data_IF_984825477554
#
_entry.id   IF_984825477554
#
_cell.length_a   1.000
_cell.length_b   1.000
_cell.length_c   1.000
_cell.angle_alpha   90.00
_cell.angle_beta   90.00
_cell.angle_gamma   90.00
#
_symmetry.space_group_name_H-M   'P 1'
#
loop_
_entity.id
_entity.type
_entity.pdbx_description
1 polymer ?
#
# COMPACT_ATOMS: atom_id res chain seq x y z
N UNK A 1 20.94 -43.08 50.53
CA UNK A 1 20.72 -43.75 49.58
C UNK A 1 20.27 -42.63 48.59
N UNK A 2 20.32 -42.33 47.48
CA UNK A 2 19.29 -41.46 46.22
C UNK A 2 19.02 -41.79 45.05
N UNK A 3 17.61 -42.20 45.63
CA UNK A 3 16.69 -42.33 44.30
C UNK A 3 16.20 -41.53 43.20
N UNK A 4 17.03 -42.22 41.99
CA UNK A 4 16.84 -41.55 40.94
C UNK A 4 15.10 -41.53 39.99
N UNK A 5 14.61 -40.99 39.94
CA UNK A 5 13.20 -40.79 39.43
C UNK A 5 13.33 -40.98 38.07
N UNK A 6 12.77 -41.90 36.73
CA UNK A 6 12.90 -41.40 35.30
C UNK A 6 11.31 -40.62 35.49
N UNK A 7 12.07 -39.38 34.62
CA UNK A 7 10.82 -38.64 34.24
C UNK A 7 10.56 -39.04 32.63
N UNK A 8 9.14 -39.43 32.60
CA UNK A 8 8.96 -40.21 31.18
C UNK A 8 8.65 -39.15 30.84
N UNK A 9 8.61 -38.38 29.42
CA UNK A 9 8.72 -37.54 28.65
C UNK A 9 7.17 -37.74 27.55
N UNK A 10 6.53 -37.23 28.00
CA UNK A 10 5.33 -37.19 26.71
C UNK A 10 5.48 -37.01 25.69
N UNK A 11 5.61 -37.17 24.45
CA UNK A 11 5.36 -36.67 23.29
C UNK A 11 4.10 -36.52 22.55
N UNK A 12 3.47 -35.39 22.99
CA UNK A 12 2.18 -35.17 22.43
C UNK A 12 2.71 -35.09 20.84
N UNK A 13 2.16 -35.93 20.27
CA UNK A 13 1.72 -36.06 18.70
C UNK A 13 0.96 -34.59 18.11
N UNK A 14 0.98 -33.53 17.87
CA UNK A 14 0.28 -32.76 17.13
C UNK A 14 -0.11 -33.33 15.90
N UNK A 15 -1.82 -33.71 15.86
CA UNK A 15 -2.15 -33.83 14.19
C UNK A 15 -2.33 -33.27 13.57
N UNK A 16 -0.72 -32.85 12.64
CA UNK A 16 -1.74 -31.96 11.36
C UNK A 16 -3.08 -32.67 10.39
N UNK A 17 -3.66 -31.29 11.26
CA UNK A 17 -4.87 -30.94 10.28
C UNK A 17 -4.54 -30.38 9.11
N UNK A 18 -5.30 -31.22 8.07
CA UNK A 18 -4.79 -30.29 6.14
C UNK A 18 -5.72 -29.42 6.68
N UNK A 19 -5.09 -28.26 6.12
CA UNK A 19 -5.65 -26.69 5.82
C UNK A 19 -6.29 -27.13 4.58
N UNK A 20 -7.88 -27.08 4.85
CA UNK A 20 -8.50 -26.82 3.86
C UNK A 20 -8.21 -25.74 3.02
N UNK A 21 -7.63 -25.52 1.78
CA UNK A 21 -7.33 -24.78 0.69
C UNK A 21 -8.75 -23.91 0.67
N UNK A 22 -8.87 -22.74 1.47
CA UNK A 22 -10.05 -21.93 1.74
C UNK A 22 -10.20 -21.22 -0.55
N UNK A 23 -11.12 -22.02 -0.99
CA UNK A 23 -11.55 -22.11 -2.15
C UNK A 23 -12.29 -20.13 -1.76
N UNK A 24 -11.43 -19.08 -2.49
CA UNK A 24 -12.47 -17.64 -2.72
C UNK A 24 -13.24 -17.83 -3.29
N UNK A 25 -14.47 -17.32 -3.18
CA UNK A 25 -15.76 -17.51 -4.48
C UNK A 25 -14.70 -16.60 -5.41
N UNK A 26 -15.01 -16.84 -6.59
CA UNK A 26 -15.24 -15.91 -7.76
C UNK A 26 -15.35 -15.08 -7.33
N UNK A 27 -14.53 -13.73 -7.39
CA UNK A 27 -14.58 -12.27 -7.55
C UNK A 27 -15.37 -11.77 -8.46
N UNK A 28 -17.12 -11.65 -8.50
CA UNK A 28 -17.11 -10.54 -9.41
C UNK A 28 -16.33 -9.56 -9.51
N UNK A 29 -15.71 -9.81 -10.94
CA UNK A 29 -14.50 -8.48 -11.35
C UNK A 29 -15.75 -7.23 -11.59
N UNK A 30 -15.67 -6.38 -10.78
CA UNK A 30 -16.82 -5.58 -10.86
C UNK A 30 -16.53 -4.68 -11.75
N UNK A 31 -17.07 -3.53 -12.60
CA UNK A 31 -16.62 -2.64 -13.32
C UNK A 31 -15.71 -1.49 -12.53
N UNK A 32 -14.86 -0.81 -13.21
CA UNK A 32 -13.54 0.09 -12.47
C UNK A 32 -14.48 1.46 -12.24
N UNK A 33 -14.80 1.69 -10.89
CA UNK A 33 -15.13 2.55 -10.01
C UNK A 33 -14.47 3.65 -10.63
N UNK A 34 -15.66 4.53 -11.01
CA UNK A 34 -15.93 4.99 -12.36
C UNK A 34 -15.59 7.44 -11.59
N UNK A 35 -15.07 6.79 -9.89
CA UNK A 35 -14.88 8.04 -9.62
C UNK A 35 -13.50 7.79 -9.22
N UNK A 36 -12.49 6.78 -9.00
CA UNK A 36 -11.05 6.49 -8.71
C UNK A 36 -10.53 7.24 -9.35
N UNK A 37 -10.70 7.86 -10.57
CA UNK A 37 -9.31 8.91 -11.43
C UNK A 37 -9.83 10.04 -10.97
N UNK A 38 -10.74 10.33 -10.00
CA UNK A 38 -11.20 11.62 -9.70
C UNK A 38 -10.33 11.55 -8.73
N UNK A 39 -9.97 10.44 -8.01
CA UNK A 39 -9.76 10.27 -6.52
C UNK A 39 -8.03 10.75 -6.71
N UNK A 40 -7.45 10.11 -7.50
CA UNK A 40 -5.76 10.23 -8.37
C UNK A 40 -5.59 11.60 -8.69
N UNK A 41 -6.52 12.26 -9.34
CA UNK A 41 -5.78 13.57 -9.54
C UNK A 41 -5.83 14.63 -8.41
N UNK A 42 -7.22 14.54 -7.18
CA UNK A 42 -7.13 15.17 -5.91
C UNK A 42 -5.88 14.81 -5.53
N UNK A 43 -5.27 13.21 -5.09
CA UNK A 43 -4.22 12.91 -4.71
C UNK A 43 -2.61 14.21 -5.33
N UNK A 44 -2.75 14.02 -7.10
CA UNK A 44 -1.95 14.48 -6.97
C UNK A 44 -1.41 16.04 -6.66
N UNK A 45 -2.95 16.76 -6.55
CA UNK A 45 -3.34 17.85 -6.23
C UNK A 45 -2.64 18.36 -4.82
N UNK A 46 -3.02 17.46 -3.78
CA UNK A 46 -2.02 17.25 -2.50
C UNK A 46 -0.77 17.28 -2.30
N UNK A 47 -0.35 16.48 -3.28
CA UNK A 47 1.35 16.04 -3.02
C UNK A 47 1.48 17.95 -4.05
N UNK A 48 0.82 17.83 -4.52
CA UNK A 48 1.52 19.26 -5.22
C UNK A 48 1.52 20.51 -4.03
N UNK A 49 0.59 20.62 -3.42
CA UNK A 49 -0.08 21.92 -2.73
C UNK A 49 1.21 21.54 -1.50
N UNK A 50 1.49 20.67 -1.11
CA UNK A 50 2.18 20.09 0.33
C UNK A 50 1.44 19.71 1.35
N UNK A 51 0.17 19.43 1.21
CA UNK A 51 -1.15 19.50 2.14
C UNK A 51 -0.77 17.92 2.63
N UNK A 52 0.38 17.66 4.25
CA UNK A 52 0.40 16.75 4.21
C UNK A 52 -0.68 16.14 4.95
N UNK A 53 -1.86 16.86 5.88
CA UNK A 53 -2.65 16.06 6.28
C UNK A 53 -3.90 15.72 5.85
N UNK A 54 -4.07 16.36 4.05
CA UNK A 54 -4.63 15.44 3.09
C UNK A 54 -4.29 14.21 2.56
N UNK A 55 -2.52 14.00 2.57
CA UNK A 55 -2.35 13.34 2.43
C UNK A 55 -2.09 12.27 3.51
N UNK A 56 -2.39 12.28 4.91
CA UNK A 56 -2.11 11.17 5.74
C UNK A 56 -4.18 10.24 5.40
N UNK A 57 -4.73 11.35 5.17
CA UNK A 57 -6.36 11.32 5.31
C UNK A 57 -6.29 10.28 4.41
N UNK A 58 -5.16 10.37 3.07
CA UNK A 58 -6.09 9.14 2.06
C UNK A 58 -5.20 7.57 2.49
N UNK A 59 -5.06 7.32 3.67
CA UNK A 59 -4.46 6.30 3.72
C UNK A 59 -5.44 4.84 4.68
N UNK A 60 -5.29 3.98 4.65
CA UNK A 60 -6.87 3.15 5.32
C UNK A 60 -6.51 3.61 6.91
N UNK A 61 -7.63 3.97 7.76
CA UNK A 61 -7.23 4.11 9.15
C UNK A 61 -7.24 2.70 9.80
N UNK A 62 -6.90 1.77 9.06
CA UNK A 62 -6.34 0.55 9.83
C UNK A 62 -4.58 0.43 9.42
N UNK A 63 -4.08 1.49 8.86
CA UNK A 63 -2.53 1.12 8.36
C UNK A 63 -2.79 0.54 6.78
N UNK A 64 -1.24 0.88 6.02
CA UNK A 64 -1.65 0.57 4.91
C UNK A 64 0.31 -0.36 4.85
N UNK A 65 0.52 -0.73 3.77
CA UNK A 65 1.40 -1.54 3.26
C UNK A 65 2.24 -0.64 2.48
N UNK A 66 3.46 -0.51 2.57
CA UNK A 66 4.92 0.49 2.06
C UNK A 66 5.71 -0.04 1.57
N UNK A 67 5.75 -0.52 0.44
CA UNK A 67 6.86 -1.20 -0.44
C UNK A 67 7.56 -0.50 -1.30
N UNK A 68 8.83 -0.35 -1.25
CA UNK A 68 9.60 -0.28 -2.22
C UNK A 68 10.85 -0.83 -2.43
N UNK A 69 11.23 -1.24 -3.54
CA UNK A 69 12.54 -1.91 -4.08
C UNK A 69 12.39 -3.36 -3.58
N UNK A 70 11.53 -4.06 -3.55
CA UNK A 70 10.57 -5.46 -3.40
C UNK A 70 11.01 -5.71 -1.78
N UNK A 71 11.33 -4.54 -0.87
CA UNK A 71 10.82 -4.38 0.18
C UNK A 71 9.72 -3.91 1.08
N UNK A 72 8.87 -4.96 2.11
CA UNK A 72 7.21 -4.32 2.46
C UNK A 72 7.25 -4.41 3.91
N UNK A 73 6.43 -3.17 4.73
CA UNK A 73 6.66 -3.26 5.60
C UNK A 73 4.41 -2.44 6.05
N UNK A 74 4.47 -2.82 6.85
CA UNK A 74 2.74 -2.20 7.39
C UNK A 74 2.97 -1.20 8.20
N UNK A 75 2.29 -0.28 7.94
CA UNK A 75 2.61 1.16 8.93
C UNK A 75 1.51 0.80 9.26
N UNK A 76 1.28 1.66 10.68
CA UNK A 76 0.16 1.95 11.89
C UNK A 76 -0.26 2.80 11.20
N UNK A 77 -1.61 3.59 11.77
CA UNK A 77 -1.73 5.04 11.14
C UNK A 77 -1.02 5.97 11.51
N UNK A 78 -0.04 5.75 13.13
CA UNK A 78 0.64 6.92 13.73
C UNK A 78 2.28 6.93 12.75
N UNK A 79 2.22 5.80 12.62
CA UNK A 79 3.69 5.73 11.51
C UNK A 79 3.59 6.39 10.26
N UNK A 80 2.62 6.60 9.26
CA UNK A 80 2.09 7.16 8.53
C UNK A 80 1.86 8.25 8.64
N UNK A 81 1.42 8.94 9.52
CA UNK A 81 1.37 10.32 10.22
C UNK A 81 3.16 10.48 10.41
N UNK A 82 3.49 10.29 11.15
CA UNK A 82 4.56 10.54 11.47
C UNK A 82 5.44 10.86 9.98
N UNK A 83 5.79 9.91 8.82
CA UNK A 83 6.07 10.03 7.55
C UNK A 83 6.02 11.22 7.23
N UNK A 84 4.67 11.79 7.09
CA UNK A 84 4.24 12.77 6.50
C UNK A 84 4.67 14.07 7.14
N UNK A 85 3.91 14.27 8.52
CA UNK A 85 4.80 15.62 9.33
C UNK A 85 6.07 15.57 9.78
N UNK A 86 6.98 14.29 9.71
CA UNK A 86 8.63 14.53 9.32
C UNK A 86 9.15 15.56 8.80
N UNK A 87 10.22 16.03 8.61
CA UNK A 87 10.51 16.98 7.84
C UNK A 87 11.67 15.97 6.45
N UNK A 88 11.19 14.96 6.83
CA UNK A 88 11.87 14.03 5.62
C UNK A 88 11.05 14.20 4.26
N UNK A 89 9.91 14.01 4.81
CA UNK A 89 9.08 14.39 3.51
C UNK A 89 8.74 15.99 2.97
N UNK A 90 8.90 16.04 1.89
CA UNK A 90 9.27 17.47 0.78
C UNK A 90 8.36 17.47 -0.14
N UNK A 91 7.36 18.38 -0.10
CA UNK A 91 6.46 18.39 -1.54
C UNK A 91 7.59 18.65 -2.72
N UNK A 92 7.35 17.86 -3.65
CA UNK A 92 7.87 17.94 -4.74
C UNK A 92 7.69 19.52 -5.63
N UNK A 93 8.78 19.98 -6.59
CA UNK A 93 8.16 21.52 -7.32
C UNK A 93 7.17 21.02 -8.15
N UNK A 94 7.49 19.12 -8.57
CA UNK A 94 6.27 19.12 -9.43
C UNK A 94 5.93 17.90 -9.69
N UNK A 95 4.59 17.31 -9.95
CA UNK A 95 4.49 16.30 -9.56
C UNK A 95 3.41 16.06 -10.90
N UNK A 96 3.50 14.36 -11.25
CA UNK A 96 2.48 13.94 -12.79
C UNK A 96 2.32 12.68 -12.57
N UNK A 97 1.71 12.16 -12.82
CA UNK A 97 1.01 10.61 -12.97
C UNK A 97 0.70 10.41 -14.47
N UNK A 98 1.17 9.45 -14.83
CA UNK A 98 1.78 8.43 -16.12
C UNK A 98 1.03 7.26 -16.36
N UNK A 99 0.17 7.30 -17.55
CA UNK A 99 -0.16 5.77 -18.08
C UNK A 99 -0.86 5.26 -16.78
N UNK A 100 -1.61 5.71 -15.83
CA UNK A 100 -2.56 5.10 -14.81
C UNK A 100 -3.49 3.93 -15.26
N UNK A 101 -3.50 2.94 -15.21
CA UNK A 101 -4.82 1.81 -15.43
C UNK A 101 -4.90 1.56 -14.32
N UNK A 102 -6.35 1.05 -13.96
CA UNK A 102 -7.45 0.83 -13.20
C UNK A 102 -7.99 -0.41 -13.65
N UNK A 103 -7.59 -1.15 -12.17
CA UNK A 103 -7.61 -3.05 -12.43
C UNK A 103 -9.22 -3.53 -11.23
N UNK A 104 -10.08 -3.06 -11.46
CA UNK A 104 -10.71 -3.79 -10.39
C UNK A 104 -10.75 -5.04 -9.56
N UNK A 105 -10.53 -5.39 -8.60
CA UNK A 105 -9.99 -6.24 -8.17
C UNK A 105 -11.14 -6.86 -6.70
N UNK A 106 -11.99 -6.40 -6.40
CA UNK A 106 -13.05 -6.58 -6.25
C UNK A 106 -14.34 -5.84 -5.81
N UNK A 107 -15.73 -5.20 -5.48
CA UNK A 107 -16.68 -4.87 -5.51
C UNK A 107 -16.17 -3.19 -5.06
N UNK A 108 -15.54 -3.00 -3.94
CA UNK A 108 -15.14 -1.85 -3.38
C UNK A 108 -13.55 -1.74 -3.62
N UNK A 109 -13.04 -2.42 -4.28
CA UNK A 109 -11.33 -2.12 -4.89
C UNK A 109 -10.56 -2.10 -5.82
N UNK A 110 -9.52 -1.39 -6.10
CA UNK A 110 -9.16 -1.30 -7.41
C UNK A 110 -7.69 -1.34 -7.08
N UNK A 111 -6.95 -2.00 -7.87
CA UNK A 111 -5.37 -1.74 -8.27
C UNK A 111 -5.02 -0.96 -9.51
N UNK A 112 -4.34 -0.37 -9.19
CA UNK A 112 -3.55 1.24 -10.08
C UNK A 112 -2.52 0.94 -10.25
N UNK A 113 -1.93 1.00 -11.52
CA UNK A 113 -1.02 0.73 -12.19
C UNK A 113 -0.22 1.75 -12.69
N UNK A 114 0.95 2.00 -12.93
CA UNK A 114 1.50 3.00 -13.73
C UNK A 114 2.73 3.32 -13.13
N UNK A 115 2.78 5.17 -13.73
CA UNK A 115 3.68 5.82 -13.47
C UNK A 115 3.50 7.00 -12.66
N UNK A 116 4.92 7.56 -12.36
CA UNK A 116 4.77 9.27 -12.17
C UNK A 116 5.78 9.79 -12.13
N UNK A 117 5.72 11.39 -12.45
CA UNK A 117 7.31 11.67 -12.51
C UNK A 117 7.30 12.80 -10.86
N UNK A 118 7.73 12.39 -10.21
CA UNK A 118 8.44 13.51 -9.28
C UNK A 118 9.49 13.92 -8.91
N UNK A 119 9.56 15.64 -8.84
CA UNK A 119 10.33 16.06 -9.44
C UNK A 119 10.79 17.55 -8.12
N UNK A 120 11.94 17.16 -7.82
CA UNK A 120 12.01 17.56 -6.46
C UNK A 120 12.88 19.15 -6.48
N UNK A 121 13.30 19.76 -5.38
CA UNK A 121 14.02 21.04 -5.53
C UNK A 121 15.21 21.49 -5.87
N UNK A 122 15.63 19.95 -6.38
CA UNK A 122 16.75 19.76 -7.33
C UNK A 122 16.33 20.06 -9.34
N UNK A 123 15.09 20.22 -9.29
CA UNK A 123 14.65 20.38 -10.66
C UNK A 123 14.92 19.43 -11.32
N UNK A 124 15.29 17.92 -11.07
CA UNK A 124 15.58 17.06 -11.77
C UNK A 124 14.41 15.95 -11.49
N UNK A 125 13.43 15.52 -12.35
CA UNK A 125 12.39 14.91 -12.71
C UNK A 125 12.90 13.24 -12.64
N UNK A 126 12.37 12.42 -11.86
CA UNK A 126 12.28 11.35 -11.36
C UNK A 126 11.58 10.46 -11.75
N UNK A 127 11.53 9.26 -12.64
CA UNK A 127 10.31 7.87 -12.57
C UNK A 127 10.49 7.52 -11.77
N UNK A 128 9.12 7.19 -11.68
CA UNK A 128 8.96 6.06 -9.93
C UNK A 128 7.92 5.35 -11.02
N UNK A 129 7.77 3.88 -10.47
CA UNK A 129 6.96 2.77 -11.07
C UNK A 129 6.01 3.08 -9.70
N UNK A 130 4.96 2.36 -10.30
CA UNK A 130 3.40 3.12 -9.44
C UNK A 130 2.57 1.85 -9.37
N UNK A 131 2.34 1.12 -8.31
CA UNK A 131 0.74 0.28 -8.16
C UNK A 131 0.55 0.63 -6.70
N UNK A 132 -0.55 0.77 -6.64
CA UNK A 132 -1.52 1.03 -5.12
C UNK A 132 -2.55 0.31 -5.25
N UNK A 133 -2.94 -0.28 -4.64
CA UNK A 133 -4.50 -0.98 -3.92
C UNK A 133 -5.02 -0.08 -2.98
N UNK A 134 -6.40 0.17 -3.72
CA UNK A 134 -7.16 1.07 -3.03
C UNK A 134 -8.26 0.27 -2.76
N UNK A 135 -9.00 0.92 -1.62
CA UNK A 135 -10.24 0.53 -1.04
C UNK A 135 -11.31 1.26 -0.82
N UNK A 136 -12.75 1.04 -0.44
CA UNK A 136 -13.58 1.80 -0.02
C UNK A 136 -13.74 1.16 1.70
N UNK A 137 -13.65 2.64 2.23
CA UNK A 137 -13.66 2.46 3.99
C UNK A 137 -14.74 3.46 4.03
N UNK A 138 -15.95 3.27 4.40
CA UNK A 138 -17.03 4.29 4.77
C UNK A 138 -17.53 5.23 3.72
N UNK A 139 -17.78 4.61 2.60
CA UNK A 139 -18.02 5.10 1.29
C UNK A 139 -16.40 6.07 0.27
N UNK A 140 -15.35 6.01 1.41
CA UNK A 140 -14.41 7.06 0.63
C UNK A 140 -13.13 6.18 0.23
N UNK A 141 -12.66 6.29 -1.48
CA UNK A 141 -11.19 5.99 -1.10
C UNK A 141 -10.14 5.95 -0.37
N UNK A 142 -9.35 4.58 -0.27
CA UNK A 142 -8.10 4.11 1.00
C UNK A 142 -7.24 3.85 0.56
N UNK A 143 -6.50 4.27 0.68
CA UNK A 143 -4.96 3.70 -0.11
C UNK A 143 -4.64 2.64 0.92
N UNK A 144 -4.19 1.27 0.84
CA UNK A 144 -4.14 0.07 1.67
C UNK A 144 -2.74 -0.48 1.08
N UNK A 145 -2.32 -0.28 0.22
CA UNK A 145 -0.87 -0.73 -0.45
C UNK A 145 -0.54 0.13 -1.11
N UNK A 146 1.14 1.16 -1.48
CA UNK A 146 1.66 1.37 -2.31
C UNK A 146 2.83 1.21 -2.46
N UNK A 147 2.97 0.24 -3.30
CA UNK A 147 4.53 0.16 -3.81
C UNK A 147 5.39 1.12 -4.95
N UNK A 148 6.46 1.60 -4.06
CA UNK A 148 7.01 2.90 -5.40
C UNK A 148 8.79 2.21 -5.79
N UNK A 149 9.00 2.00 -6.91
CA UNK A 149 9.68 1.84 -7.01
C UNK A 149 10.77 2.46 -8.18
N UNK A 150 11.49 3.02 -7.79
CA UNK A 150 12.62 4.17 -8.75
C UNK A 150 12.39 3.34 -10.27
N UNK A 151 12.90 3.82 -10.87
CA UNK A 151 12.73 3.39 -12.71
C UNK A 151 13.83 3.90 -13.28
N UNK A 152 14.93 3.43 -14.32
CA UNK A 152 15.66 4.11 -14.90
C UNK A 152 15.12 5.21 -16.17
N UNK A 153 15.40 6.00 -16.47
CA UNK A 153 15.16 6.87 -17.06
C UNK A 153 15.17 6.12 -18.75
N UNK A 154 13.54 5.90 -19.33
CA UNK A 154 13.85 5.19 -20.59
C UNK A 154 15.00 5.91 -21.94
N UNK A 155 15.77 4.98 -21.97
CA UNK A 155 16.57 6.37 -23.53
C UNK A 155 16.01 6.00 -24.42
#
# INVERSE_FOLDING_TARGET
MRAIVPAVLAIVLAAAHPAAAQTAPAAAWGEPAADLPAFMEAYAESIRAGDREAMIARYDPAGAWMVSAGRGEHLDPGEIADIYRSDAWQAPQAFEWQGLAYIPTGPDAVTVTGRFVWTPSDGVGRTIAYHGQFVRVDGAWRIRVEDETPVAASR
#
